data_IF_678560886041
#
_entry.id   IF_678560886041
#
_cell.length_a   1.000
_cell.length_b   1.000
_cell.length_c   1.000
_cell.angle_alpha   90.00
_cell.angle_beta   90.00
_cell.angle_gamma   90.00
#
_symmetry.space_group_name_H-M   'P 1'
#
loop_
_entity.id
_entity.type
_entity.pdbx_description
1 polymer ?
#
# COMPACT_ATOMS: atom_id res chain seq x y z
N UNK A 1 -1.92 21.12 -58.14
CA UNK A 1 -0.86 20.03 -58.27
C UNK A 1 0.43 20.70 -58.18
N UNK A 2 0.91 21.24 -57.04
CA UNK A 2 2.48 21.54 -57.33
C UNK A 2 3.74 20.59 -57.56
N UNK A 3 3.60 20.44 -58.94
CA UNK A 3 4.91 19.89 -59.64
C UNK A 3 6.35 19.68 -59.63
N UNK A 4 6.53 20.34 -58.60
CA UNK A 4 8.24 20.00 -57.74
C UNK A 4 8.18 19.17 -56.53
N UNK A 5 7.43 18.52 -56.17
CA UNK A 5 7.11 18.03 -54.40
C UNK A 5 7.75 16.59 -55.14
N UNK A 6 9.38 16.63 -54.48
CA UNK A 6 10.14 15.42 -54.04
C UNK A 6 8.97 14.78 -52.94
N UNK A 7 9.31 12.79 -53.45
CA UNK A 7 8.52 12.32 -53.14
C UNK A 7 8.88 12.22 -51.29
N UNK A 8 8.47 12.22 -50.34
CA UNK A 8 8.74 12.07 -49.20
C UNK A 8 10.14 10.93 -48.47
N UNK A 9 10.27 10.33 -49.13
CA UNK A 9 11.11 9.23 -49.27
C UNK A 9 11.69 8.90 -50.39
N UNK A 10 13.00 8.45 -50.40
CA UNK A 10 13.95 8.16 -52.10
C UNK A 10 13.09 6.36 -52.40
N UNK A 11 13.37 6.53 -53.80
CA UNK A 11 12.82 5.31 -54.23
C UNK A 11 13.95 4.84 -55.31
N UNK A 12 14.22 3.24 -54.92
CA UNK A 12 13.54 2.51 -54.63
C UNK A 12 13.36 1.65 -53.11
N UNK A 13 14.18 2.87 -52.41
CA UNK A 13 14.27 2.06 -50.96
C UNK A 13 12.84 1.77 -50.36
N UNK A 14 12.28 2.65 -50.49
CA UNK A 14 10.69 2.80 -49.50
C UNK A 14 9.84 2.25 -50.53
N UNK A 15 9.90 1.53 -51.60
CA UNK A 15 8.95 1.28 -52.36
C UNK A 15 7.24 0.47 -51.60
N UNK A 16 7.51 0.02 -50.36
CA UNK A 16 6.09 -0.10 -49.97
C UNK A 16 5.54 0.33 -48.97
N UNK A 17 6.03 1.73 -48.64
CA UNK A 17 5.29 3.29 -47.88
C UNK A 17 4.36 3.76 -48.94
N UNK A 18 3.07 4.31 -48.09
CA UNK A 18 2.06 4.77 -48.07
C UNK A 18 2.09 5.74 -47.54
N UNK A 19 2.61 7.11 -48.65
CA UNK A 19 2.76 8.44 -47.09
C UNK A 19 1.59 9.25 -47.69
N UNK A 20 0.86 9.60 -46.68
CA UNK A 20 0.33 11.50 -47.19
C UNK A 20 0.79 12.54 -45.96
N UNK A 21 1.90 12.92 -46.51
CA UNK A 21 2.62 14.34 -46.00
C UNK A 21 2.13 15.84 -46.37
N UNK A 22 1.97 16.54 -45.16
CA UNK A 22 1.80 18.26 -45.35
C UNK A 22 2.61 19.20 -44.84
N UNK A 23 3.35 19.79 -45.01
CA UNK A 23 3.91 20.98 -44.72
C UNK A 23 2.92 21.41 -43.93
N UNK A 24 3.40 22.49 -42.75
CA UNK A 24 3.20 23.28 -42.22
C UNK A 24 3.39 24.58 -42.78
N UNK A 25 2.14 25.46 -42.85
CA UNK A 25 1.97 26.33 -43.78
C UNK A 25 2.70 27.79 -42.89
N UNK A 26 3.94 28.10 -43.50
CA UNK A 26 4.58 29.39 -43.26
C UNK A 26 5.29 29.32 -41.94
N UNK A 27 5.98 27.85 -41.46
CA UNK A 27 6.66 27.43 -40.89
C UNK A 27 7.04 25.94 -41.18
N UNK A 28 8.47 25.73 -39.83
CA UNK A 28 9.06 24.63 -40.52
C UNK A 28 7.71 23.62 -39.77
N UNK A 29 8.19 22.09 -40.20
CA UNK A 29 7.45 20.84 -39.47
C UNK A 29 6.02 20.68 -40.44
N UNK A 30 5.68 19.28 -40.13
CA UNK A 30 5.09 18.45 -40.90
C UNK A 30 4.14 17.71 -40.49
N UNK A 31 2.68 17.89 -41.07
CA UNK A 31 2.16 16.30 -40.40
C UNK A 31 2.04 15.45 -41.46
N UNK A 32 2.11 13.61 -40.71
CA UNK A 32 2.16 13.15 -41.52
C UNK A 32 1.22 11.96 -41.16
N UNK A 33 0.77 10.81 -42.12
CA UNK A 33 -0.04 9.91 -41.89
C UNK A 33 1.01 8.81 -42.60
N UNK A 34 1.12 7.57 -42.56
CA UNK A 34 2.10 6.91 -43.17
C UNK A 34 1.86 5.10 -42.76
N UNK A 35 1.81 4.24 -44.29
CA UNK A 35 1.93 2.96 -44.06
C UNK A 35 2.78 2.57 -44.46
N UNK A 36 3.43 1.52 -43.77
CA UNK A 36 4.31 0.49 -43.89
C UNK A 36 4.03 -0.91 -44.49
N UNK A 37 3.76 -0.76 -45.75
CA UNK A 37 3.77 -2.90 -46.11
C UNK A 37 4.11 -3.97 -46.15
N UNK A 38 5.46 -3.83 -45.83
CA UNK A 38 7.03 -4.79 -45.67
C UNK A 38 6.54 -6.05 -44.77
N UNK A 39 6.27 -6.46 -45.25
CA UNK A 39 6.46 -7.78 -44.37
C UNK A 39 7.14 -7.62 -43.25
N UNK A 40 6.93 -8.00 -41.76
CA UNK A 40 7.96 -7.62 -40.43
C UNK A 40 8.07 -6.59 -40.17
N UNK A 41 7.78 -4.97 -40.69
CA UNK A 41 8.19 -4.30 -40.92
C UNK A 41 6.57 -3.38 -40.76
N UNK A 42 5.48 -3.88 -40.56
CA UNK A 42 4.59 -3.49 -40.83
C UNK A 42 4.45 -2.32 -39.71
N UNK A 43 3.78 -0.73 -40.44
CA UNK A 43 3.73 0.42 -39.45
C UNK A 43 2.50 1.29 -40.16
N UNK A 44 1.64 1.86 -39.01
CA UNK A 44 0.89 2.69 -38.97
C UNK A 44 1.72 4.06 -38.14
N UNK A 45 2.11 4.72 -38.14
CA UNK A 45 2.58 6.37 -38.20
C UNK A 45 1.65 7.82 -38.15
N UNK A 46 1.23 8.22 -37.38
CA UNK A 46 0.36 8.97 -37.31
C UNK A 46 1.51 10.27 -36.41
N UNK A 47 1.78 11.54 -37.18
CA UNK A 47 2.52 12.81 -36.69
C UNK A 47 1.56 14.06 -36.63
N UNK A 48 1.25 14.06 -35.41
CA UNK A 48 0.85 15.61 -35.61
C UNK A 48 1.81 16.78 -35.09
N UNK A 49 1.85 18.22 -35.82
CA UNK A 49 2.71 18.93 -35.65
C UNK A 49 2.77 19.48 -34.34
N UNK A 50 1.52 19.73 -33.63
CA UNK A 50 1.05 20.49 -32.13
C UNK A 50 -0.05 19.88 -31.81
N UNK A 51 -1.35 19.48 -32.38
CA UNK A 51 -2.42 19.09 -31.76
C UNK A 51 -2.97 17.52 -32.34
N UNK A 52 -3.36 16.77 -31.83
CA UNK A 52 -3.62 15.42 -32.32
C UNK A 52 -5.40 15.26 -31.05
N UNK A 53 -6.26 15.89 -32.24
CA UNK A 53 -7.72 15.58 -31.63
C UNK A 53 -8.41 14.33 -32.36
N UNK A 54 -9.12 13.61 -31.49
CA UNK A 54 -9.78 12.41 -31.42
C UNK A 54 -11.22 12.57 -30.67
N UNK A 55 -11.82 12.82 -31.28
CA UNK A 55 -13.69 12.75 -31.00
C UNK A 55 -13.85 11.42 -31.58
N UNK A 56 -14.62 10.59 -31.18
CA UNK A 56 -15.70 9.33 -31.22
C UNK A 56 -16.86 9.09 -30.57
N UNK A 57 -17.82 9.46 -31.12
CA UNK A 57 -19.58 9.61 -31.08
C UNK A 57 -19.99 8.83 -30.26
N UNK A 58 -19.66 7.39 -30.88
CA UNK A 58 -20.39 5.87 -29.88
C UNK A 58 -19.14 5.51 -29.11
N UNK A 59 -18.35 4.41 -29.93
CA UNK A 59 -17.79 3.56 -29.56
C UNK A 59 -16.04 3.39 -29.67
N UNK A 60 -14.97 3.86 -28.80
CA UNK A 60 -13.75 3.31 -29.26
C UNK A 60 -13.16 2.55 -28.79
N UNK A 61 -12.66 1.37 -29.13
CA UNK A 61 -12.41 -0.31 -28.85
C UNK A 61 -10.92 -0.08 -29.06
N UNK A 62 -9.74 -0.30 -27.90
CA UNK A 62 -8.50 -0.46 -28.68
C UNK A 62 -8.46 -1.46 -27.66
N UNK A 63 -7.26 -2.58 -28.55
CA UNK A 63 -6.85 -3.79 -28.45
C UNK A 63 -5.75 -4.26 -28.17
N UNK A 64 -4.79 -4.10 -27.69
CA UNK A 64 -3.46 -4.37 -28.01
C UNK A 64 -2.58 -5.42 -28.04
N UNK A 65 -2.40 -6.66 -28.56
CA UNK A 65 -2.59 -7.58 -28.48
C UNK A 65 -0.24 -7.77 -27.85
N UNK A 66 0.46 -7.34 -27.67
CA UNK A 66 1.62 -7.22 -27.56
C UNK A 66 1.60 -6.22 -26.22
N UNK A 67 2.46 -5.20 -26.50
CA UNK A 67 2.31 -3.87 -25.35
C UNK A 67 2.26 -2.78 -25.90
N UNK A 68 1.60 -1.81 -24.48
CA UNK A 68 1.07 -0.09 -24.41
C UNK A 68 1.78 0.29 -23.94
N UNK A 69 2.05 0.89 -24.81
CA UNK A 69 3.58 2.13 -23.72
C UNK A 69 2.89 3.50 -24.50
N UNK A 70 2.49 4.59 -22.68
CA UNK A 70 2.14 5.51 -22.73
C UNK A 70 3.59 6.82 -22.18
N UNK A 71 3.99 7.61 -22.66
CA UNK A 71 4.75 8.53 -22.11
C UNK A 71 4.31 10.11 -21.99
N UNK A 72 3.88 10.77 -20.84
CA UNK A 72 3.09 12.13 -20.94
C UNK A 72 4.48 12.92 -20.52
N UNK A 73 4.57 13.76 -21.14
CA UNK A 73 6.04 15.19 -20.61
C UNK A 73 5.19 15.73 -19.58
N UNK A 74 4.67 16.09 -19.64
CA UNK A 74 3.37 17.46 -18.62
C UNK A 74 2.61 16.43 -17.77
N UNK A 75 0.97 16.79 -17.81
CA UNK A 75 0.09 16.55 -17.38
C UNK A 75 -0.83 15.14 -17.74
N UNK A 76 -1.05 14.42 -17.72
CA UNK A 76 -2.28 13.24 -18.23
C UNK A 76 -3.58 13.63 -17.19
N UNK A 77 -4.79 13.68 -17.59
CA UNK A 77 -5.67 13.87 -16.86
C UNK A 77 -6.71 12.76 -17.53
N UNK A 78 -7.18 12.05 -16.39
CA UNK A 78 -8.92 11.29 -16.88
C UNK A 78 -9.69 11.46 -15.82
N UNK A 79 -10.72 11.72 -16.23
CA UNK A 79 -12.03 11.57 -15.82
C UNK A 79 -13.20 10.39 -16.21
N UNK A 80 -13.80 9.46 -15.37
CA UNK A 80 -14.81 8.57 -15.50
C UNK A 80 -15.80 8.45 -14.46
N UNK A 81 -17.10 8.74 -15.86
CA UNK A 81 -18.15 9.30 -14.80
C UNK A 81 -18.87 7.74 -14.13
N UNK A 82 -18.65 6.85 -14.75
CA UNK A 82 -19.25 5.42 -14.09
C UNK A 82 -18.29 4.92 -13.59
N UNK A 83 -17.60 3.88 -14.27
CA UNK A 83 -16.90 3.13 -13.28
C UNK A 83 -15.34 2.46 -14.29
N UNK A 84 -14.34 2.88 -13.77
CA UNK A 84 -12.91 2.52 -14.60
C UNK A 84 -12.55 0.78 -13.58
N UNK A 85 -13.09 0.11 -14.24
CA UNK A 85 -12.26 -1.33 -13.88
C UNK A 85 -10.69 -1.70 -14.02
N UNK A 86 -9.92 -2.09 -13.46
CA UNK A 86 -8.44 -2.77 -14.08
C UNK A 86 -7.80 -3.65 -13.33
N UNK A 87 -8.27 -4.88 -13.79
CA UNK A 87 -7.42 -5.96 -13.86
C UNK A 87 -5.60 -5.92 -14.04
N UNK A 88 -4.93 -5.85 -12.95
CA UNK A 88 -3.42 -6.44 -13.09
C UNK A 88 -3.49 -7.91 -13.05
N UNK A 89 -2.63 -8.67 -14.45
CA UNK A 89 -2.46 -10.22 -13.86
C UNK A 89 -1.10 -10.17 -13.31
N UNK A 90 -0.07 -9.35 -13.69
CA UNK A 90 1.31 -9.05 -13.01
C UNK A 90 1.38 -8.32 -11.64
N UNK A 91 2.51 -7.49 -12.13
CA UNK A 91 2.97 -6.35 -10.75
C UNK A 91 2.21 -5.43 -11.21
N UNK A 92 1.49 -4.87 -10.38
CA UNK A 92 1.03 -2.73 -10.38
C UNK A 92 2.47 -2.52 -9.57
N UNK A 93 3.24 -1.38 -10.09
CA UNK A 93 4.01 -0.47 -8.97
C UNK A 93 3.17 1.15 -9.31
N UNK A 94 2.55 1.97 -8.30
CA UNK A 94 2.50 3.23 -8.63
C UNK A 94 3.02 3.61 -7.78
N UNK A 95 3.67 4.76 -7.79
CA UNK A 95 5.11 5.71 -7.45
C UNK A 95 4.25 7.18 -7.65
N UNK A 96 3.92 8.08 -6.31
CA UNK A 96 3.46 9.08 -6.54
C UNK A 96 4.21 10.18 -5.58
N UNK A 97 5.09 11.23 -6.00
CA UNK A 97 5.81 12.04 -5.80
C UNK A 97 6.51 12.94 -6.69
N UNK A 98 7.73 13.71 -5.79
CA UNK A 98 8.32 14.69 -7.10
C UNK A 98 9.82 14.47 -7.61
N UNK A 99 10.05 13.37 -7.55
CA UNK A 99 10.97 13.01 -8.33
C UNK A 99 11.12 11.29 -8.45
N UNK A 100 10.78 10.91 -9.79
CA UNK A 100 11.69 9.37 -9.96
C UNK A 100 11.24 8.95 -11.58
N UNK A 101 11.72 10.11 -12.52
CA UNK A 101 11.44 10.21 -13.84
C UNK A 101 13.11 8.81 -14.58
N UNK A 102 12.93 8.05 -14.35
CA UNK A 102 14.39 6.95 -14.73
C UNK A 102 14.28 5.34 -15.37
N UNK A 103 13.13 4.74 -14.04
CA UNK A 103 13.17 3.11 -14.72
C UNK A 103 12.32 2.60 -15.59
N UNK A 104 11.45 3.11 -15.59
CA UNK A 104 10.09 2.32 -16.53
C UNK A 104 10.66 2.81 -17.56
N UNK A 105 10.85 3.76 -18.42
CA UNK A 105 11.35 4.16 -20.03
C UNK A 105 12.93 4.96 -19.82
N UNK A 106 13.73 4.34 -20.05
CA UNK A 106 15.26 4.39 -20.65
C UNK A 106 14.93 6.41 -21.05
N UNK A 107 16.07 7.24 -20.74
CA UNK A 107 16.09 8.61 -21.14
C UNK A 107 16.48 8.50 -22.86
N UNK A 108 17.12 7.93 -22.95
CA UNK A 108 17.08 7.46 -24.35
C UNK A 108 15.73 7.45 -25.37
N UNK A 109 14.79 6.67 -24.93
CA UNK A 109 13.44 6.52 -25.32
C UNK A 109 12.49 8.09 -25.39
N UNK A 110 12.54 8.79 -24.84
CA UNK A 110 12.74 10.09 -24.75
C UNK A 110 12.63 10.91 -26.23
N UNK A 111 13.82 10.85 -26.81
CA UNK A 111 14.61 11.79 -27.44
C UNK A 111 14.79 11.01 -29.05
N UNK A 112 13.74 9.96 -29.27
CA UNK A 112 13.85 8.86 -30.88
C UNK A 112 12.64 9.68 -31.28
N UNK A 113 13.39 9.81 -32.76
CA UNK A 113 12.27 10.37 -33.27
C UNK A 113 11.55 9.13 -34.46
N UNK A 114 11.64 7.56 -34.03
CA UNK A 114 10.72 7.03 -34.24
C UNK A 114 10.20 6.46 -33.26
N UNK A 115 10.01 7.38 -31.95
CA UNK A 115 9.28 6.72 -30.90
C UNK A 115 9.05 5.93 -30.14
N UNK A 116 8.23 5.26 -29.28
CA UNK A 116 8.53 4.47 -28.10
C UNK A 116 8.46 3.13 -28.74
N UNK A 117 7.78 2.83 -30.61
CA UNK A 117 8.12 1.71 -30.90
C UNK A 117 9.32 1.06 -30.56
N UNK A 118 10.75 1.47 -30.17
CA UNK A 118 11.43 0.07 -30.04
C UNK A 118 11.59 0.09 -28.79
N UNK A 119 11.22 0.62 -27.53
CA UNK A 119 10.87 0.16 -26.29
C UNK A 119 9.81 -0.63 -26.29
N UNK A 120 8.96 -1.08 -27.14
CA UNK A 120 7.63 -1.88 -26.97
C UNK A 120 8.18 -3.32 -27.74
N UNK A 121 9.49 -3.67 -28.64
CA UNK A 121 10.23 -4.50 -28.95
C UNK A 121 10.71 -5.34 -27.94
N UNK A 122 11.45 -4.30 -26.86
CA UNK A 122 12.41 -4.86 -25.75
C UNK A 122 11.94 -5.80 -24.52
N UNK A 123 10.13 -4.97 -24.51
CA UNK A 123 9.29 -5.64 -23.14
C UNK A 123 9.15 -6.95 -23.56
N UNK A 124 9.43 -8.01 -23.57
CA UNK A 124 9.43 -9.17 -23.89
C UNK A 124 8.03 -9.95 -23.32
N UNK A 125 7.32 -10.77 -24.26
CA UNK A 125 6.03 -11.41 -24.24
C UNK A 125 6.49 -12.31 -22.68
N UNK A 126 6.14 -11.66 -21.49
CA UNK A 126 4.98 -12.67 -20.41
C UNK A 126 3.89 -12.75 -20.38
N UNK A 127 3.69 -14.15 -21.10
CA UNK A 127 2.40 -14.54 -20.98
C UNK A 127 1.44 -14.88 -19.68
N UNK A 128 0.07 -14.70 -20.10
CA UNK A 128 -0.99 -14.37 -19.13
C UNK A 128 -0.98 -15.35 -17.75
N UNK A 129 -0.06 -14.83 -17.05
CA UNK A 129 -0.24 -15.50 -15.61
C UNK A 129 -1.25 -15.72 -14.90
N UNK A 130 -1.91 -16.47 -14.23
CA UNK A 130 -2.95 -17.03 -13.51
C UNK A 130 -2.58 -15.73 -12.27
N UNK A 131 -4.51 -15.28 -11.66
CA UNK A 131 -3.81 -14.12 -10.46
C UNK A 131 -2.92 -14.07 -9.68
N UNK A 132 -1.67 -13.04 -9.84
CA UNK A 132 -0.26 -13.51 -10.00
C UNK A 132 -0.15 -13.17 -8.55
N UNK A 133 0.52 -14.11 -8.11
CA UNK A 133 1.21 -13.84 -7.02
C UNK A 133 2.45 -12.32 -6.91
N UNK A 134 1.95 -11.72 -6.87
CA UNK A 134 2.28 -10.12 -7.04
C UNK A 134 2.72 -9.38 -5.73
N UNK A 135 3.87 -8.28 -5.87
CA UNK A 135 3.47 -7.47 -4.68
C UNK A 135 3.08 -6.21 -4.96
N UNK A 136 2.04 -5.44 -4.30
CA UNK A 136 1.83 -4.05 -3.92
C UNK A 136 2.55 -3.69 -3.08
N UNK A 137 3.25 -2.75 -3.66
CA UNK A 137 4.16 -1.53 -2.73
C UNK A 137 3.65 -0.01 -2.91
N UNK A 138 3.35 0.26 -1.73
CA UNK A 138 2.58 1.68 -1.59
C UNK A 138 3.59 2.75 -0.91
N UNK A 139 3.98 3.27 -1.24
CA UNK A 139 5.34 4.86 -1.01
C UNK A 139 4.79 5.89 -0.95
N UNK A 140 4.50 6.85 0.13
CA UNK A 140 4.00 8.30 0.55
C UNK A 140 5.37 8.89 1.04
N UNK A 141 5.71 9.47 0.61
CA UNK A 141 6.95 10.54 1.07
C UNK A 141 6.71 11.34 2.54
N UNK A 142 5.37 11.97 2.52
CA UNK A 142 4.89 13.06 3.59
C UNK A 142 3.68 12.71 4.45
N UNK A 143 2.73 12.65 3.75
CA UNK A 143 1.17 12.11 4.72
C UNK A 143 0.62 11.72 3.77
N UNK A 144 -0.05 10.77 4.01
CA UNK A 144 -1.08 9.53 4.19
C UNK A 144 -2.45 9.51 5.15
N UNK A 145 -3.40 10.13 4.44
CA UNK A 145 -4.73 10.21 5.14
C UNK A 145 -5.42 9.45 4.45
N UNK A 146 -6.95 8.47 5.35
CA UNK A 146 -7.60 7.86 4.85
C UNK A 146 -8.76 8.04 5.82
N UNK A 147 -9.85 8.50 4.96
CA UNK A 147 -11.30 8.41 6.19
C UNK A 147 -12.07 7.75 5.77
N UNK A 148 -12.80 6.74 6.53
CA UNK A 148 -13.77 5.77 5.75
C UNK A 148 -14.98 5.83 6.72
N UNK A 149 -16.03 6.17 6.30
CA UNK A 149 -17.25 6.52 7.28
C UNK A 149 -17.83 5.52 7.38
N UNK A 150 -18.06 4.28 7.15
CA UNK A 150 -18.63 3.02 7.71
C UNK A 150 -17.92 2.01 8.33
N UNK A 151 -17.10 1.31 7.13
CA UNK A 151 -16.14 0.24 8.20
C UNK A 151 -14.93 0.05 7.20
N UNK A 152 -14.05 -0.44 7.50
CA UNK A 152 -12.79 -0.98 7.22
C UNK A 152 -12.53 -2.11 7.82
N UNK A 153 -12.30 -3.71 6.54
CA UNK A 153 -11.85 -4.76 7.32
C UNK A 153 -10.54 -5.05 6.72
N UNK A 154 -9.62 -5.21 7.15
CA UNK A 154 -8.20 -6.16 6.58
C UNK A 154 -8.40 -7.48 6.95
N UNK A 155 -8.38 -8.49 5.96
CA UNK A 155 -8.26 -9.67 5.93
C UNK A 155 -6.79 -10.07 5.22
N UNK A 156 -5.66 -10.78 6.22
CA UNK A 156 -4.40 -10.77 5.98
C UNK A 156 -4.05 -12.28 6.40
N UNK A 157 -3.89 -13.06 5.09
CA UNK A 157 -3.98 -14.82 5.24
C UNK A 157 -2.92 -15.03 5.76
N UNK A 158 -1.62 -14.29 5.85
CA UNK A 158 -0.26 -14.35 6.38
C UNK A 158 -0.07 -13.43 7.28
N UNK A 159 1.58 -13.34 7.60
CA UNK A 159 1.97 -12.21 8.42
C UNK A 159 1.63 -10.42 8.27
N UNK A 160 1.04 -10.01 9.60
CA UNK A 160 0.71 -8.37 9.45
C UNK A 160 2.31 -8.42 10.20
N UNK A 161 3.02 -7.34 9.78
CA UNK A 161 3.92 -6.16 10.79
C UNK A 161 3.43 -4.92 10.33
N UNK A 162 3.70 -4.31 11.37
CA UNK A 162 3.37 -2.87 11.71
C UNK A 162 4.72 -2.10 12.33
N UNK A 163 5.30 -1.40 11.45
CA UNK A 163 6.33 -0.35 12.60
C UNK A 163 6.03 0.94 11.89
N UNK A 164 6.28 1.23 13.47
CA UNK A 164 6.14 3.05 13.67
C UNK A 164 7.57 3.48 14.53
N UNK A 165 7.79 4.73 13.65
CA UNK A 165 9.36 4.85 14.57
C UNK A 165 9.11 5.62 15.50
N UNK A 166 7.89 6.44 15.60
CA UNK A 166 7.66 7.71 16.85
C UNK A 166 6.57 7.25 17.49
N UNK A 167 5.66 8.01 17.17
CA UNK A 167 4.47 8.02 18.11
C UNK A 167 3.25 6.81 17.42
N UNK A 168 2.70 6.61 18.32
CA UNK A 168 1.75 5.43 17.64
C UNK A 168 0.25 6.07 18.65
N UNK A 169 -1.05 6.54 18.24
CA UNK A 169 -2.16 6.95 18.85
C UNK A 169 -3.24 6.19 18.35
N UNK A 170 -3.87 5.16 19.14
CA UNK A 170 -5.03 4.59 18.89
C UNK A 170 -6.54 5.29 19.88
N UNK A 171 -7.21 5.94 18.87
CA UNK A 171 -8.38 6.49 19.65
C UNK A 171 -9.28 5.34 19.21
N UNK A 172 -10.29 5.40 20.28
CA UNK A 172 -11.60 4.55 19.82
C UNK A 172 -12.87 4.42 20.93
N UNK A 173 -14.00 5.20 19.54
CA UNK A 173 -14.78 5.80 20.90
C UNK A 173 -15.68 4.73 21.92
N UNK A 174 -16.08 3.32 21.20
CA UNK A 174 -16.80 2.64 22.03
C UNK A 174 -16.23 1.45 22.69
N UNK A 175 -15.37 0.55 21.74
CA UNK A 175 -14.91 -0.78 22.54
C UNK A 175 -13.43 -1.16 21.67
N UNK A 176 -12.42 -1.68 22.36
CA UNK A 176 -11.61 -2.05 21.69
C UNK A 176 -11.33 -3.23 21.47
N UNK A 177 -11.54 -4.74 21.01
CA UNK A 177 -11.61 -6.23 21.48
C UNK A 177 -9.22 -6.70 20.22
N UNK A 178 -9.32 -7.00 21.34
CA UNK A 178 -7.95 -7.78 21.39
C UNK A 178 -8.24 -9.37 21.23
N UNK A 179 -8.31 -10.33 20.21
CA UNK A 179 -8.36 -11.74 20.35
C UNK A 179 -6.89 -12.03 19.65
N UNK A 180 -6.54 -13.18 20.08
CA UNK A 180 -5.17 -13.73 20.07
C UNK A 180 -5.24 -15.05 20.10
N UNK A 181 -5.37 -16.26 19.67
CA UNK A 181 -5.41 -17.69 19.64
C UNK A 181 -4.33 -18.44 20.50
N UNK A 182 -3.06 -17.67 20.22
CA UNK A 182 -1.67 -17.93 20.48
C UNK A 182 -1.50 -16.94 21.74
N UNK A 183 -0.20 -16.65 21.75
CA UNK A 183 0.79 -15.82 22.78
C UNK A 183 0.35 -14.42 22.34
N UNK A 184 0.42 -14.03 23.53
CA UNK A 184 -0.18 -12.21 23.16
C UNK A 184 1.08 -11.61 24.14
N UNK A 185 1.72 -11.17 23.73
CA UNK A 185 3.19 -10.29 24.99
C UNK A 185 2.84 -8.86 24.26
N UNK A 186 3.13 -8.13 25.59
CA UNK A 186 2.71 -6.33 25.70
C UNK A 186 4.02 -6.13 26.44
N UNK A 187 5.09 -4.89 25.79
CA UNK A 187 6.23 -4.45 26.34
C UNK A 187 6.87 -3.65 25.99
N UNK A 188 6.92 -2.70 27.47
CA UNK A 188 7.15 -1.34 27.21
C UNK A 188 8.66 -1.12 27.74
N UNK A 189 9.58 -0.39 26.52
CA UNK A 189 11.25 -0.58 27.48
C UNK A 189 11.33 0.44 28.79
N UNK A 190 10.31 1.04 29.16
CA UNK A 190 10.53 1.89 30.42
C UNK A 190 9.38 1.87 30.84
N UNK A 191 8.13 2.47 30.67
CA UNK A 191 6.67 2.81 31.58
C UNK A 191 5.36 1.95 31.13
N UNK A 192 5.20 1.49 31.49
CA UNK A 192 3.84 1.31 31.04
C UNK A 192 2.66 1.36 32.01
N UNK A 193 1.61 1.88 31.80
CA UNK A 193 0.32 2.38 32.43
C UNK A 193 -0.53 1.69 31.65
N UNK A 194 -1.38 0.74 32.84
CA UNK A 194 -2.94 0.69 33.04
C UNK A 194 -3.43 1.00 33.94
N UNK A 195 -4.57 2.21 33.03
CA UNK A 195 -5.28 3.07 33.79
C UNK A 195 -6.93 2.77 33.45
N UNK A 196 -8.01 2.38 34.57
CA UNK A 196 -9.07 2.26 34.16
C UNK A 196 -9.97 3.17 35.12
N UNK A 197 -11.32 4.27 34.59
CA UNK A 197 -11.89 4.98 35.60
C UNK A 197 -12.35 3.97 36.43
N UNK A 198 -13.04 3.14 36.48
CA UNK A 198 -13.77 1.84 37.38
C UNK A 198 -13.58 0.68 37.83
N UNK A 199 -12.74 0.18 36.92
CA UNK A 199 -12.06 -1.31 37.46
C UNK A 199 -10.84 -1.60 36.52
N UNK A 200 -9.79 -2.11 37.00
CA UNK A 200 -8.95 -2.67 36.43
C UNK A 200 -9.17 -5.13 36.87
N UNK A 201 -9.10 -5.23 36.02
CA UNK A 201 -8.69 -6.52 36.09
C UNK A 201 -7.61 -7.70 35.18
N UNK A 202 -7.09 -8.58 35.80
CA UNK A 202 -6.85 -9.82 35.16
C UNK A 202 -7.09 -11.17 35.36
N UNK A 203 -7.51 -12.02 34.43
CA UNK A 203 -8.01 -13.39 34.54
C UNK A 203 -7.25 -14.27 34.14
N UNK A 204 -7.34 -15.65 34.77
CA UNK A 204 -6.56 -16.38 34.33
C UNK A 204 -7.05 -18.05 34.71
N UNK A 205 -8.22 -18.18 34.68
CA UNK A 205 -8.80 -19.43 34.72
C UNK A 205 -9.60 -18.84 35.92
N UNK A 206 -9.50 -19.88 37.31
CA UNK A 206 -10.31 -19.13 38.44
C UNK A 206 -9.29 -18.36 39.42
N UNK A 207 -8.19 -17.73 38.55
CA UNK A 207 -7.25 -16.53 39.61
C UNK A 207 -8.01 -15.61 39.02
N UNK A 208 -7.86 -14.69 40.17
CA UNK A 208 -8.40 -12.79 39.23
C UNK A 208 -7.40 -12.14 40.57
N UNK A 209 -6.97 -11.11 39.92
CA UNK A 209 -6.43 -9.97 40.09
C UNK A 209 -7.24 -8.52 40.03
N UNK A 210 -7.84 -7.73 40.70
CA UNK A 210 -9.07 -6.74 40.59
C UNK A 210 -8.59 -5.54 41.27
N UNK A 211 -8.40 -4.17 40.55
CA UNK A 211 -8.40 -3.20 41.23
C UNK A 211 -10.00 -2.76 41.11
N UNK A 212 -10.31 -1.89 41.96
CA UNK A 212 -11.75 -1.23 42.34
C UNK A 212 -11.18 0.60 42.49
N UNK A 213 -12.10 1.47 42.03
CA UNK A 213 -12.38 2.51 41.57
C UNK A 213 -12.22 3.64 43.39
N UNK A 214 -12.45 2.54 44.44
CA UNK A 214 -12.83 2.59 45.96
C UNK A 214 -11.72 2.36 46.79
N UNK A 215 -10.45 2.37 45.81
CA UNK A 215 -9.42 1.96 46.70
C UNK A 215 -9.21 0.19 47.03
N UNK A 216 -10.28 -0.71 46.65
CA UNK A 216 -10.50 -2.05 46.53
C UNK A 216 -8.94 -2.76 45.70
N UNK A 217 -8.10 -4.00 46.70
CA UNK A 217 -7.50 -4.67 45.86
C UNK A 217 -8.03 -5.94 46.21
N UNK A 218 -8.02 -6.70 45.20
CA UNK A 218 -8.53 -8.07 45.48
C UNK A 218 -7.82 -8.91 44.89
N UNK A 219 -6.75 -10.17 45.17
CA UNK A 219 -6.56 -11.27 45.16
C UNK A 219 -7.37 -12.70 45.11
N UNK A 220 -7.65 -13.50 44.63
CA UNK A 220 -8.52 -14.78 44.86
C UNK A 220 -7.97 -15.62 43.77
N UNK A 221 -8.00 -16.98 44.28
CA UNK A 221 -7.69 -18.28 43.58
C UNK A 221 -7.78 -19.20 44.29
N UNK A 222 -7.22 -20.30 44.23
CA UNK A 222 -7.59 -21.65 44.92
C UNK A 222 -6.11 -21.55 45.58
N UNK A 223 -4.97 -21.32 45.28
CA UNK A 223 -3.34 -21.11 45.97
C UNK A 223 -2.86 -19.97 45.41
N UNK A 224 -2.38 -19.26 46.80
CA UNK A 224 -1.76 -18.00 46.88
C UNK A 224 -0.11 -18.37 47.74
N UNK A 225 0.83 -18.29 46.81
CA UNK A 225 2.34 -18.54 46.98
C UNK A 225 2.94 -16.73 47.16
N UNK A 226 3.36 -16.37 48.34
CA UNK A 226 4.29 -15.24 48.34
C UNK A 226 5.28 -15.75 49.12
N UNK A 227 6.53 -15.58 48.22
CA UNK A 227 7.96 -15.74 48.55
C UNK A 227 8.73 -14.38 48.47
N UNK A 228 9.13 -14.55 49.14
CA UNK A 228 10.02 -12.84 49.33
C UNK A 228 11.56 -13.02 49.86
N UNK A 229 12.49 -12.32 49.42
CA UNK A 229 13.91 -12.40 49.79
C UNK A 229 14.04 -11.44 51.18
N UNK A 230 13.41 -10.50 51.18
CA UNK A 230 13.52 -9.66 51.98
C UNK A 230 12.90 -9.50 53.17
N UNK A 231 11.45 -8.44 53.26
CA UNK A 231 10.74 -8.95 53.86
C UNK A 231 9.18 -8.78 53.41
N UNK A 232 8.10 -8.60 53.82
CA UNK A 232 6.67 -8.59 53.86
C UNK A 232 6.24 -7.39 54.51
N UNK A 233 5.80 -6.69 54.54
CA UNK A 233 5.16 -5.49 55.49
C UNK A 233 3.99 -4.66 55.21
N UNK A 234 3.19 -4.75 56.17
CA UNK A 234 1.47 -4.40 56.23
C UNK A 234 1.55 -3.02 57.48
N UNK A 235 0.74 -1.56 56.90
CA UNK A 235 1.05 -0.27 57.77
C UNK A 235 -1.06 -0.63 57.90
N UNK A 236 -1.60 -1.15 58.47
CA UNK A 236 -3.07 -0.90 58.65
C UNK A 236 -3.82 -0.83 60.50
N UNK A 237 -5.19 -0.10 60.44
CA UNK A 237 -5.46 -0.22 61.92
C UNK A 237 -5.78 -1.21 61.93
N UNK A 238 -6.01 -2.41 61.14
CA UNK A 238 -6.24 -3.86 61.63
C UNK A 238 -5.92 -4.88 60.28
N UNK A 239 -5.62 -6.03 60.63
CA UNK A 239 -5.45 -7.30 60.20
C UNK A 239 -6.40 -8.22 60.38
N UNK A 240 -7.51 -8.92 59.55
CA UNK A 240 -7.76 -10.29 59.50
C UNK A 240 -7.39 -11.14 58.92
N UNK A 241 -7.41 -11.99 59.61
CA UNK A 241 -6.59 -13.67 59.07
C UNK A 241 -8.11 -14.27 59.63
N UNK A 242 -8.77 -15.16 58.30
CA UNK A 242 -9.61 -16.16 58.80
C UNK A 242 -8.74 -17.75 58.09
N UNK A 243 -8.97 -18.17 59.05
CA UNK A 243 -8.60 -19.59 58.46
C UNK A 243 -9.97 -20.72 58.71
N UNK A 244 -10.59 -21.87 57.81
CA UNK A 244 -11.20 -22.59 58.31
C UNK A 244 -11.07 -23.82 59.51
N UNK A 245 -9.82 -24.50 58.89
CA UNK A 245 -9.22 -25.63 59.36
C UNK A 245 -8.02 -24.91 60.28
N UNK A 246 -7.00 -24.95 59.96
CA UNK A 246 -5.74 -24.69 60.72
C UNK A 246 -5.05 -23.12 60.32
N UNK A 247 -4.29 -22.83 61.11
CA UNK A 247 -3.57 -21.48 60.64
C UNK A 247 -2.36 -21.55 61.16
N UNK A 248 -1.14 -21.80 60.75
CA UNK A 248 0.30 -21.96 60.82
C UNK A 248 1.46 -21.19 61.18
N UNK A 249 2.04 -20.25 61.81
CA UNK A 249 2.67 -19.71 61.68
C UNK A 249 4.27 -20.13 62.06
N UNK A 250 5.28 -20.33 61.27
CA UNK A 250 6.35 -20.62 61.45
C UNK A 250 7.31 -19.37 61.95
N UNK A 251 8.06 -19.27 62.47
CA UNK A 251 8.91 -17.87 62.71
C UNK A 251 9.85 -18.47 64.00
N UNK A 252 11.48 -18.12 63.61
CA UNK A 252 12.46 -17.75 64.47
C UNK A 252 12.08 -16.96 65.99
N UNK A 253 11.25 -16.02 65.36
CA UNK A 253 10.72 -14.81 66.37
C UNK A 253 9.38 -14.76 66.20
N UNK A 254 8.09 -14.65 66.92
CA UNK A 254 6.88 -13.55 66.84
C UNK A 254 6.73 -12.97 67.98
N UNK A 255 7.16 -11.90 67.73
CA UNK A 255 6.65 -10.54 68.63
C UNK A 255 5.29 -9.89 68.80
N UNK A 256 4.60 -10.41 69.84
CA UNK A 256 2.97 -9.54 69.89
C UNK A 256 2.87 -8.98 71.29
N UNK A 257 2.94 -7.74 70.69
CA UNK A 257 2.78 -6.72 71.78
C UNK A 257 1.09 -6.29 72.41
#
# INVERSE_FOLDING_TARGET
>A
PNQRQKVPYDLPEHKTKSVMRTQTHKADGFNELRFEDQAGEEEIFVHAQKDRNEKVLHNHTERIDNNWIQSVGHNRAMEVDNNRDEVVGGNMTVSVGSQYRGDVVGRASLTNWQGITRVGMDYGERGLAPMGEGNLSFRVQSSWAAQVDRHVLYSVGGRWDQQITKDMSLDVGTHLDVAVAGNHVDSAGERRVIQAARKVELICGEARISLHSDGRIQLSGETMNLSFRKRITAFTDAVKITAKSAYKVVAARIDLN
#
